data_IF_818930741298
#
_entry.id   IF_818930741298
#
_cell.length_a   1.000
_cell.length_b   1.000
_cell.length_c   1.000
_cell.angle_alpha   90.00
_cell.angle_beta   90.00
_cell.angle_gamma   90.00
#
_symmetry.space_group_name_H-M   'P 1'
#
loop_
_entity.id
_entity.type
_entity.pdbx_description
1 polymer ?
#
# COMPACT_ATOMS: atom_id res chain seq x y z
N UNK A 1 -2.53 -9.38 16.76
CA UNK A 1 -0.46 -9.85 16.29
C UNK A 1 -0.33 -8.55 15.70
N UNK A 2 0.69 -7.77 16.25
CA UNK A 2 1.11 -6.20 15.40
C UNK A 2 2.33 -6.75 14.65
N UNK A 3 2.17 -6.27 13.90
CA UNK A 3 3.58 -6.16 12.27
C UNK A 3 4.10 -5.36 12.54
N UNK A 4 5.95 -5.62 12.73
CA UNK A 4 6.64 -4.59 12.54
C UNK A 4 7.26 -4.10 11.00
N UNK A 5 7.55 -3.11 10.83
CA UNK A 5 8.23 -2.43 9.86
C UNK A 5 9.50 -2.75 9.49
N UNK A 6 9.80 -3.74 9.29
CA UNK A 6 11.65 -4.22 8.98
C UNK A 6 12.59 -3.69 7.60
N UNK A 7 11.81 -3.20 6.56
CA UNK A 7 12.31 -2.41 5.45
C UNK A 7 11.34 -1.70 4.66
N UNK A 8 12.23 -0.37 4.01
CA UNK A 8 11.04 0.47 3.35
C UNK A 8 11.04 1.57 3.68
N UNK A 9 12.15 2.10 4.94
CA UNK A 9 11.73 2.80 5.73
C UNK A 9 11.89 4.43 4.62
N UNK A 10 13.08 4.20 4.06
CA UNK A 10 13.70 5.14 2.95
C UNK A 10 12.70 4.99 1.91
N UNK A 11 12.55 4.59 1.53
CA UNK A 11 10.84 4.47 0.09
C UNK A 11 9.80 5.43 0.87
N UNK A 12 9.43 5.58 2.47
CA UNK A 12 8.52 6.39 2.54
C UNK A 12 8.93 7.88 2.96
N UNK A 13 10.78 7.88 3.44
CA UNK A 13 11.03 8.67 3.63
C UNK A 13 11.45 9.47 2.07
N UNK A 14 12.06 9.18 1.42
CA UNK A 14 12.01 9.76 -0.01
C UNK A 14 10.83 10.04 -0.49
N UNK A 15 9.34 9.22 -0.74
CA UNK A 15 8.54 9.85 -0.87
C UNK A 15 7.45 10.92 -0.14
N UNK A 16 7.86 11.08 1.18
CA UNK A 16 7.49 12.09 1.78
C UNK A 16 8.12 13.59 1.40
N UNK A 17 9.60 13.69 0.93
CA UNK A 17 9.84 14.94 0.68
C UNK A 17 9.02 15.79 -0.01
N UNK A 18 8.42 15.19 -0.94
CA UNK A 18 7.84 15.90 -1.70
C UNK A 18 6.23 16.20 -1.47
N UNK A 19 5.62 14.63 -0.87
CA UNK A 19 4.37 14.69 -0.58
C UNK A 19 3.20 15.86 0.04
N UNK A 20 2.61 16.08 -0.13
CA UNK A 20 1.52 17.01 0.50
C UNK A 20 0.72 16.27 1.76
N UNK A 21 1.19 16.86 2.86
CA UNK A 21 0.61 16.77 4.34
C UNK A 21 -0.46 15.81 4.19
N UNK A 22 -1.68 15.84 3.22
CA UNK A 22 -3.00 15.48 3.45
C UNK A 22 -2.93 13.99 2.95
N UNK A 23 -1.85 13.44 1.64
CA UNK A 23 -1.48 12.33 1.08
C UNK A 23 -0.66 11.76 2.24
N UNK A 24 0.46 12.16 2.68
CA UNK A 24 1.41 11.73 4.11
C UNK A 24 0.42 11.37 4.90
N UNK A 25 -0.39 11.74 5.65
CA UNK A 25 -1.38 11.31 6.65
C UNK A 25 -2.38 9.81 6.54
N UNK A 26 -2.62 9.61 5.22
CA UNK A 26 -3.04 8.71 4.28
C UNK A 26 -2.46 7.66 4.47
N UNK A 27 -1.37 8.08 3.92
CA UNK A 27 -0.23 6.42 4.13
C UNK A 27 0.36 6.01 5.55
N UNK A 28 0.23 7.05 6.49
CA UNK A 28 0.47 6.70 7.89
C UNK A 28 -0.50 5.74 8.43
N UNK A 29 -1.80 6.45 8.50
CA UNK A 29 -3.05 5.64 8.77
C UNK A 29 -2.83 4.00 8.37
N UNK A 30 -2.64 4.09 6.81
CA UNK A 30 -2.78 2.82 5.83
C UNK A 30 -1.55 2.08 6.77
N UNK A 31 -0.17 2.54 6.91
CA UNK A 31 0.81 1.72 7.72
C UNK A 31 0.37 1.58 8.72
N UNK A 32 -0.28 2.40 9.89
CA UNK A 32 -0.60 2.16 10.94
C UNK A 32 -1.45 0.51 10.82
N UNK A 33 -2.80 0.63 10.34
CA UNK A 33 -3.44 -0.89 9.80
C UNK A 33 -2.96 -1.58 9.40
N UNK A 34 -1.86 -1.79 8.75
CA UNK A 34 -0.78 -2.70 8.45
C UNK A 34 -0.40 -3.55 9.18
N UNK A 35 0.45 -2.47 10.06
CA UNK A 35 0.90 -2.92 11.42
C UNK A 35 -0.12 -3.46 12.51
N UNK A 36 -1.38 -3.11 12.64
CA UNK A 36 -2.29 -3.72 13.54
C UNK A 36 -3.11 -4.91 12.83
N UNK A 37 -2.76 -5.04 11.88
CA UNK A 37 -3.62 -6.11 11.07
C UNK A 37 -5.03 -5.49 10.15
N UNK A 38 -5.39 -4.89 10.74
CA UNK A 38 -6.58 -4.26 10.35
C UNK A 38 -7.07 -4.11 8.56
N UNK A 39 -5.88 -4.03 7.85
CA UNK A 39 -5.58 -3.09 6.34
C UNK A 39 -6.75 -3.90 5.81
N UNK A 40 -6.99 -5.21 5.89
CA UNK A 40 -7.78 -5.95 4.94
C UNK A 40 -9.11 -5.71 5.11
N UNK A 41 -9.39 -4.98 6.54
CA UNK A 41 -11.09 -4.78 6.77
C UNK A 41 -11.14 -3.41 6.12
N UNK A 42 -10.13 -2.40 6.00
CA UNK A 42 -10.57 -1.12 6.05
C UNK A 42 -10.38 -0.86 4.45
N UNK A 43 -9.22 -1.47 3.71
CA UNK A 43 -8.61 -0.81 2.25
C UNK A 43 -8.90 -1.84 1.70
N UNK A 44 -9.14 -1.17 -0.03
CA UNK A 44 -9.25 -1.88 -0.94
C UNK A 44 -7.93 -2.84 -1.34
N UNK A 45 -7.91 -4.09 -1.19
CA UNK A 45 -6.47 -4.60 -1.49
C UNK A 45 -6.45 -5.88 -2.33
N UNK A 46 -5.53 -5.83 -3.03
CA UNK A 46 -4.61 -6.46 -4.62
C UNK A 46 -3.80 -7.42 -4.87
N UNK A 47 -3.80 -8.33 -4.73
CA UNK A 47 -2.36 -9.41 -4.82
C UNK A 47 -1.86 -9.08 -5.91
N UNK A 48 -0.49 -9.56 -5.79
CA UNK A 48 0.23 -9.35 -6.97
C UNK A 48 0.61 -10.64 -7.64
N UNK A 49 -0.06 -10.45 -9.05
CA UNK A 49 0.08 -11.43 -9.68
C UNK A 49 1.58 -12.14 -10.11
N UNK A 50 2.98 -11.42 -9.64
CA UNK A 50 4.03 -11.77 -9.55
C UNK A 50 5.10 -12.31 -8.78
N UNK A 51 4.50 -11.64 -7.21
CA UNK A 51 4.91 -12.04 -5.93
C UNK A 51 3.57 -12.18 -4.95
N UNK A 52 3.31 -13.69 -4.95
CA UNK A 52 1.80 -13.84 -3.65
C UNK A 52 2.64 -13.48 -2.05
N UNK A 53 3.53 -12.76 -2.13
CA UNK A 53 3.99 -12.30 -0.35
C UNK A 53 3.45 -10.48 -0.86
N UNK A 54 3.15 -9.98 -1.80
CA UNK A 54 3.14 -8.45 -2.03
C UNK A 54 1.98 -8.48 -2.34
N UNK A 55 1.18 -7.34 -2.04
CA UNK A 55 0.19 -6.68 -2.23
C UNK A 55 0.24 -5.31 -2.47
N UNK A 56 -1.03 -4.76 -3.01
CA UNK A 56 -1.18 -3.68 -3.17
C UNK A 56 -2.27 -2.81 -2.06
N UNK A 57 -2.49 -1.80 -1.90
CA UNK A 57 -3.22 -1.07 -0.74
C UNK A 57 -3.33 0.53 -1.70
N UNK A 58 -5.11 0.18 -2.07
CA UNK A 58 -5.34 1.51 -2.66
C UNK A 58 -6.07 2.48 -1.75
N UNK A 59 -4.77 3.36 -1.48
CA UNK A 59 -5.24 4.26 -0.30
C UNK A 59 -6.00 5.27 -0.19
N UNK A 60 -5.86 6.32 -1.70
CA UNK A 60 -6.95 7.15 -2.43
C UNK A 60 -6.78 6.80 -3.80
N UNK A 61 -7.66 7.82 -4.48
CA UNK A 61 -7.90 7.28 -6.03
C UNK A 61 -6.57 7.08 -6.69
N UNK A 62 -5.79 8.22 -6.35
CA UNK A 62 -4.40 7.94 -7.00
C UNK A 62 -3.28 7.64 -6.13
N UNK A 63 -3.25 7.21 -5.34
CA UNK A 63 -2.33 6.78 -4.44
C UNK A 63 -2.13 5.49 -3.93
N UNK A 64 -1.41 4.31 -4.06
CA UNK A 64 -1.21 3.37 -3.79
C UNK A 64 0.09 2.80 -2.60
N UNK A 65 0.07 1.86 -2.25
CA UNK A 65 1.30 1.37 -1.24
C UNK A 65 1.62 0.27 -1.53
N UNK A 66 2.79 -0.58 -2.29
CA UNK A 66 2.78 -1.91 -2.32
C UNK A 66 3.78 -2.11 -0.68
N UNK A 67 2.82 -3.47 -0.20
CA UNK A 67 3.66 -4.16 0.92
C UNK A 67 4.02 -5.52 0.64
N UNK A 68 5.20 -5.87 1.28
CA UNK A 68 5.79 -7.01 1.33
C UNK A 68 5.22 -7.69 2.90
N UNK A 69 4.72 -8.83 2.94
CA UNK A 69 4.77 -9.60 3.67
C UNK A 69 5.09 -10.78 4.63
N UNK A 70 6.02 -10.42 5.65
CA UNK A 70 6.84 -11.64 5.67
C UNK A 70 6.28 -12.51 6.87
N UNK A 71 4.95 -13.39 6.68
CA UNK A 71 4.21 -14.03 7.63
C UNK A 71 5.23 -15.04 9.04
N UNK A 72 6.32 -15.28 8.35
CA UNK A 72 6.91 -16.15 9.71
C UNK A 72 7.38 -15.33 11.04
N UNK A 73 7.52 -14.03 10.34
CA UNK A 73 8.59 -13.05 11.61
C UNK A 73 7.08 -12.02 11.67
N UNK A 74 6.50 -12.00 11.57
CA UNK A 74 5.52 -11.35 11.97
C UNK A 74 5.68 -9.57 11.40
N UNK A 75 6.12 -9.44 10.44
CA UNK A 75 6.53 -8.56 9.97
C UNK A 75 6.27 -8.34 8.74
N UNK A 76 6.53 -6.71 7.93
CA UNK A 76 6.15 -5.99 6.93
C UNK A 76 7.32 -4.87 6.50
N UNK A 77 7.10 -4.88 4.88
CA UNK A 77 8.16 -3.94 4.32
C UNK A 77 6.90 -3.43 2.84
N UNK A 78 7.64 -1.69 3.20
CA UNK A 78 7.27 -0.95 1.97
C UNK A 78 8.00 -1.03 0.93
N UNK A 79 7.18 -1.87 -0.12
CA UNK A 79 7.82 -1.72 -1.67
C UNK A 79 8.04 -0.72 -2.50
N UNK A 80 6.92 0.25 -2.17
CA UNK A 80 6.83 1.24 -3.18
C UNK A 80 5.29 1.80 -2.77
N UNK A 81 5.52 3.49 -2.87
CA UNK A 81 4.46 4.47 -2.27
C UNK A 81 4.38 5.61 -3.68
N UNK A 82 3.42 5.61 -4.40
CA UNK A 82 2.83 6.25 -5.54
C UNK A 82 1.78 6.46 -6.27
N UNK A 83 1.95 6.47 -7.59
CA UNK A 83 0.99 6.95 -8.14
C UNK A 83 0.36 5.15 -8.64
N UNK A 84 -1.06 4.87 -8.94
CA UNK A 84 -1.53 3.30 -9.49
C UNK A 84 -0.86 3.58 -11.05
N UNK A 85 0.01 2.83 -10.69
CA UNK A 85 0.70 2.37 -12.55
C UNK A 85 -0.54 1.83 -13.51
N UNK A 86 -0.66 2.32 -14.47
CA UNK A 86 -1.58 1.57 -15.63
C UNK A 86 -1.19 0.46 -15.98
N UNK A 87 -2.04 -0.74 -15.93
CA UNK A 87 -2.02 -2.19 -15.76
C UNK A 87 -1.90 -3.16 -14.49
N UNK A 88 -1.37 -2.34 -12.91
CA UNK A 88 -1.60 -3.09 -11.84
C UNK A 88 -3.11 -3.54 -11.72
N UNK A 89 -3.72 -4.76 -11.07
CA UNK A 89 -4.80 -5.28 -11.11
C UNK A 89 -5.72 -4.20 -10.42
N UNK A 90 -5.08 -3.37 -9.33
CA UNK A 90 -5.85 -2.17 -8.85
C UNK A 90 -6.06 -1.35 -10.02
N UNK A 91 -5.27 -0.91 -11.16
CA UNK A 91 -5.51 0.05 -12.06
C UNK A 91 -6.88 -0.18 -13.02
N UNK A 92 -7.17 -1.96 -13.21
CA UNK A 92 -8.64 -2.39 -13.87
C UNK A 92 -9.41 -1.80 -13.28
N UNK A 93 -9.49 -1.74 -12.49
CA UNK A 93 -11.02 -0.99 -11.03
C UNK A 93 -11.09 0.12 -11.62
N UNK A 94 -10.02 0.84 -11.83
CA UNK A 94 -10.28 2.29 -12.08
C UNK A 94 -10.53 2.99 -13.26
N UNK A 95 -10.45 2.05 -14.19
CA UNK A 95 -10.90 2.14 -15.67
C UNK A 95 -12.45 2.05 -15.77
N UNK A 96 -13.29 1.17 -14.88
CA UNK A 96 -14.34 1.08 -14.62
C UNK A 96 -15.77 1.96 -14.25
N UNK A 97 -14.98 3.22 -13.56
CA UNK A 97 -15.50 3.60 -12.78
C UNK A 97 -16.01 5.08 -13.68
N UNK A 98 -14.95 5.76 -14.75
CA UNK A 98 -15.03 6.59 -15.85
C UNK A 98 -16.29 6.10 -16.80
N UNK A 99 -16.59 4.59 -16.99
CA UNK A 99 -17.29 4.00 -18.36
C UNK A 99 -19.20 4.21 -18.02
N UNK A 100 -19.81 5.48 -17.00
CA UNK A 100 -21.19 4.84 -17.07
C UNK A 100 -21.90 5.98 -16.84
#
# INVERSE_FOLDING_TARGET
MRLQLTSGLQVLEEWAINAPQADRNVIYEALFAVADGSAFLIYDIFGDGRDPHQFIILVKHDLVIRIGLKRTDSSFEIVYIGALEHGTPAAAWADDVDGS
#
